data_IF_845284518583
#
_entry.id   IF_845284518583
#
_cell.length_a   1.000
_cell.length_b   1.000
_cell.length_c   1.000
_cell.angle_alpha   90.00
_cell.angle_beta   90.00
_cell.angle_gamma   90.00
#
_symmetry.space_group_name_H-M   'P 1'
#
loop_
_entity.id
_entity.type
_entity.pdbx_description
1 polymer ?
#
# COMPACT_ATOMS: atom_id res chain seq x y z
N UNK A 1 -33.66 17.53 20.76
CA UNK A 1 -31.99 18.11 20.50
C UNK A 1 -31.28 17.15 21.88
N UNK A 2 -30.70 16.30 21.35
CA UNK A 2 -30.05 15.05 22.41
C UNK A 2 -28.82 16.13 22.69
N UNK A 3 -28.89 16.77 24.42
CA UNK A 3 -28.16 17.31 24.71
C UNK A 3 -26.52 16.63 25.52
N UNK A 4 -25.58 17.02 24.97
CA UNK A 4 -24.14 16.35 25.44
C UNK A 4 -23.55 15.81 26.29
N UNK A 5 -24.11 16.88 27.39
CA UNK A 5 -24.23 16.83 28.52
C UNK A 5 -24.44 15.87 29.36
N UNK A 6 -25.98 14.91 29.01
CA UNK A 6 -26.96 13.82 29.15
C UNK A 6 -26.01 12.54 28.49
N UNK A 7 -25.77 12.47 27.55
CA UNK A 7 -24.59 11.68 26.86
C UNK A 7 -23.83 10.91 27.78
N UNK A 8 -22.84 11.98 28.26
CA UNK A 8 -21.30 11.92 29.26
C UNK A 8 -21.73 11.44 30.43
N UNK A 9 -23.03 12.10 31.25
CA UNK A 9 -23.69 11.56 32.45
C UNK A 9 -23.98 10.11 32.30
N UNK A 10 -24.79 9.61 31.47
CA UNK A 10 -24.97 7.79 31.17
C UNK A 10 -23.43 7.46 30.75
N UNK A 11 -22.96 7.58 30.40
CA UNK A 11 -21.00 6.81 29.73
C UNK A 11 -20.45 7.39 31.20
N UNK A 12 -20.39 8.16 32.18
CA UNK A 12 -20.16 8.09 33.37
C UNK A 12 -20.53 6.74 34.48
N UNK A 13 -21.87 7.27 34.25
CA UNK A 13 -23.13 5.61 35.02
C UNK A 13 -22.75 4.33 34.63
N UNK A 14 -22.36 4.27 32.91
CA UNK A 14 -22.55 2.80 32.69
C UNK A 14 -20.73 2.58 32.65
N UNK A 15 -19.96 3.35 32.89
CA UNK A 15 -18.05 2.91 33.00
C UNK A 15 -18.39 2.42 34.59
N UNK A 16 -18.51 3.58 35.42
CA UNK A 16 -18.86 3.44 36.62
C UNK A 16 -19.54 2.20 37.49
N UNK A 17 -20.85 1.51 36.89
CA UNK A 17 -21.38 0.68 37.12
C UNK A 17 -20.80 -1.09 36.23
N UNK A 18 -20.14 -0.67 35.64
CA UNK A 18 -19.67 -1.30 34.37
C UNK A 18 -18.90 -2.80 35.80
N UNK A 19 -19.53 -4.19 35.24
CA UNK A 19 -18.35 -5.00 35.91
C UNK A 19 -16.64 -4.76 35.78
N UNK A 20 -16.10 -5.20 36.78
CA UNK A 20 -14.69 -5.80 35.89
C UNK A 20 -14.51 -6.51 34.95
N UNK A 21 -15.54 -7.77 35.02
CA UNK A 21 -15.77 -8.36 33.77
C UNK A 21 -16.05 -8.21 32.38
N UNK A 22 -17.04 -6.94 32.29
CA UNK A 22 -17.22 -6.46 31.44
C UNK A 22 -16.30 -5.44 30.34
N UNK A 23 -15.58 -4.58 31.44
CA UNK A 23 -14.32 -3.70 30.97
C UNK A 23 -13.12 -5.22 30.41
N UNK A 24 -12.79 -6.26 31.24
CA UNK A 24 -11.97 -7.03 30.50
C UNK A 24 -12.37 -7.57 29.22
N UNK A 25 -13.94 -7.62 28.86
CA UNK A 25 -14.23 -7.82 27.93
C UNK A 25 -13.98 -7.08 26.66
N UNK A 26 -14.25 -5.47 26.86
CA UNK A 26 -14.32 -4.39 26.41
C UNK A 26 -12.96 -4.22 25.88
N UNK A 27 -11.89 -4.07 26.50
CA UNK A 27 -10.73 -4.40 26.02
C UNK A 27 -10.06 -5.50 25.06
N UNK A 28 -10.93 -6.70 25.88
CA UNK A 28 -10.33 -7.80 24.79
C UNK A 28 -10.95 -7.69 23.22
N UNK A 29 -12.27 -7.13 23.43
CA UNK A 29 -12.54 -6.88 22.15
C UNK A 29 -11.84 -6.33 21.18
N UNK A 30 -11.06 -5.07 21.89
CA UNK A 30 -10.77 -3.93 21.34
C UNK A 30 -9.56 -4.62 20.52
N UNK A 31 -8.53 -5.30 21.48
CA UNK A 31 -7.35 -5.69 21.19
C UNK A 31 -7.57 -6.61 20.06
N UNK A 32 -8.73 -7.56 20.16
CA UNK A 32 -9.06 -8.54 19.04
C UNK A 32 -9.33 -8.29 17.86
N UNK A 33 -9.89 -6.72 17.73
CA UNK A 33 -10.70 -6.17 17.05
C UNK A 33 -9.07 -5.30 15.81
N UNK A 34 -8.76 -4.79 16.62
CA UNK A 34 -7.15 -4.44 16.19
C UNK A 34 -6.12 -5.31 15.46
N UNK A 35 -6.03 -6.42 16.16
CA UNK A 35 -5.17 -7.41 15.71
C UNK A 35 -5.90 -7.92 14.29
N UNK A 36 -7.26 -8.26 13.89
CA UNK A 36 -7.52 -8.41 13.13
C UNK A 36 -8.09 -7.48 11.85
N UNK A 37 -7.83 -6.14 12.09
CA UNK A 37 -7.68 -5.41 11.49
C UNK A 37 -6.57 -5.53 10.53
N UNK A 38 -5.04 -5.65 12.01
CA UNK A 38 -3.87 -5.31 11.17
C UNK A 38 -3.38 -6.80 10.73
N UNK A 39 -4.07 -7.95 10.94
CA UNK A 39 -3.83 -8.90 10.16
C UNK A 39 -4.64 -8.73 9.03
N UNK A 40 -5.38 -8.43 8.82
CA UNK A 40 -6.35 -8.04 7.03
C UNK A 40 -5.61 -7.10 6.21
N UNK A 41 -5.10 -5.77 6.86
CA UNK A 41 -4.07 -4.83 6.59
C UNK A 41 -3.04 -5.47 5.47
N UNK A 42 -2.10 -6.49 6.80
CA UNK A 42 -1.14 -7.16 5.95
C UNK A 42 -1.72 -8.47 5.51
N UNK A 43 -2.57 -8.83 5.19
CA UNK A 43 -3.17 -9.55 4.28
C UNK A 43 -3.37 -8.86 2.59
N UNK A 44 -3.52 -7.52 3.12
CA UNK A 44 -3.94 -6.90 1.58
C UNK A 44 -2.05 -6.76 1.21
N UNK A 45 -1.87 -6.89 -0.23
CA UNK A 45 -1.13 -6.94 -0.73
C UNK A 45 -0.48 -5.22 -0.82
N UNK A 46 -0.50 -4.62 -0.01
CA UNK A 46 0.45 -3.45 0.41
C UNK A 46 1.44 -3.60 0.03
N UNK A 47 1.86 -3.10 -1.12
CA UNK A 47 3.29 -2.46 -1.93
C UNK A 47 3.52 -1.27 -0.81
N UNK A 48 4.30 -1.08 -0.18
CA UNK A 48 4.93 -0.02 0.64
C UNK A 48 4.64 1.06 -0.56
N UNK A 49 5.10 2.42 -0.18
CA UNK A 49 4.90 3.11 -0.94
C UNK A 49 6.77 3.41 -1.46
N UNK A 50 7.27 3.32 -0.72
CA UNK A 50 8.78 3.20 -1.04
C UNK A 50 9.05 2.21 -2.00
N UNK A 51 8.76 0.95 -1.57
CA UNK A 51 8.89 -0.05 -3.00
C UNK A 51 8.29 0.10 -4.52
N UNK A 52 6.45 0.70 -4.14
CA UNK A 52 6.37 1.80 -5.05
C UNK A 52 7.29 2.54 -5.91
N UNK A 53 8.05 2.89 -5.08
CA UNK A 53 8.76 4.36 -5.70
C UNK A 53 10.17 3.38 -6.21
N UNK A 54 10.66 2.45 -5.56
CA UNK A 54 11.81 1.63 -6.51
C UNK A 54 11.31 1.05 -7.47
N UNK A 55 10.12 0.59 -7.50
CA UNK A 55 10.05 -0.33 -8.86
C UNK A 55 9.71 0.60 -9.89
N UNK A 56 9.21 1.81 -9.66
CA UNK A 56 9.00 2.68 -10.81
C UNK A 56 10.26 3.67 -11.01
N UNK A 57 11.19 3.58 -10.67
CA UNK A 57 12.43 3.67 -11.15
C UNK A 57 13.33 2.67 -11.66
N UNK A 58 13.31 1.65 -11.36
CA UNK A 58 13.37 0.83 -11.96
C UNK A 58 13.09 0.25 -13.67
N UNK A 59 11.44 0.65 -13.28
CA UNK A 59 11.56 0.66 -15.10
C UNK A 59 11.38 1.76 -15.69
N UNK A 60 11.78 3.08 -15.09
CA UNK A 60 11.82 4.20 -16.34
C UNK A 60 13.42 3.49 -16.70
N UNK A 61 14.34 3.36 -15.81
CA UNK A 61 15.91 2.95 -16.40
C UNK A 61 15.30 1.53 -17.54
N UNK A 62 14.69 0.67 -17.63
CA UNK A 62 14.51 -0.36 -18.33
C UNK A 62 14.07 -0.06 -19.58
N UNK A 63 13.26 1.43 -19.38
CA UNK A 63 12.77 1.87 -20.79
C UNK A 63 13.53 2.53 -21.28
N UNK A 64 14.59 3.49 -20.53
CA UNK A 64 15.56 4.36 -21.17
C UNK A 64 16.63 3.49 -21.90
N UNK A 65 17.27 2.53 -20.93
CA UNK A 65 17.91 0.94 -21.82
C UNK A 65 17.00 0.14 -23.34
N UNK A 66 16.20 -0.04 -22.70
CA UNK A 66 15.08 -0.50 -24.20
C UNK A 66 15.49 0.63 -25.22
N UNK A 67 15.01 1.77 -25.38
CA UNK A 67 15.22 2.69 -26.12
C UNK A 67 16.78 2.75 -26.65
N UNK A 68 17.75 2.57 -25.87
CA UNK A 68 19.15 2.58 -26.37
C UNK A 68 19.51 1.82 -27.20
N UNK A 69 18.63 0.35 -27.15
CA UNK A 69 18.91 -1.06 -27.86
C UNK A 69 18.46 -0.57 -28.91
N UNK A 70 16.80 -0.07 -29.03
CA UNK A 70 16.63 -0.49 -30.13
C UNK A 70 16.98 0.33 -31.27
N UNK A 71 17.41 1.76 -30.58
CA UNK A 71 18.78 2.64 -31.57
C UNK A 71 19.43 1.84 -32.50
N UNK A 72 20.31 1.13 -31.29
CA UNK A 72 21.73 0.04 -31.64
C UNK A 72 21.04 -0.72 -32.59
N UNK A 73 20.18 -1.27 -32.57
CA UNK A 73 19.67 -2.52 -33.17
C UNK A 73 19.41 -1.32 -34.83
N UNK A 74 18.52 -0.37 -34.80
CA UNK A 74 17.89 0.67 -36.11
C UNK A 74 19.50 0.83 -36.74
N UNK A 75 20.47 1.05 -36.00
CA UNK A 75 22.09 1.46 -36.77
C UNK A 75 22.65 0.53 -37.20
N UNK A 76 22.67 -0.58 -36.85
CA UNK A 76 23.23 -1.67 -37.44
C UNK A 76 22.37 -2.20 -38.43
N UNK A 77 21.04 -2.22 -38.51
CA UNK A 77 20.18 -2.72 -39.46
C UNK A 77 20.51 -1.56 -40.80
N UNK A 78 20.52 -0.65 -40.28
CA UNK A 78 20.59 0.63 -41.40
C UNK A 78 21.82 0.04 -42.64
N UNK A 79 22.78 0.26 -41.51
CA UNK A 79 24.81 -0.26 -42.13
C UNK A 79 24.35 -1.50 -42.85
N UNK A 80 23.89 -2.66 -42.42
CA UNK A 80 23.76 -3.78 -43.27
C UNK A 80 22.93 -3.76 -44.33
N UNK A 81 21.99 -3.17 -44.18
CA UNK A 81 20.95 -2.54 -45.97
C UNK A 81 22.22 -1.84 -46.48
N UNK A 82 22.93 -0.51 -46.16
CA UNK A 82 23.29 -0.16 -47.31
C UNK A 82 25.17 -1.02 -47.39
N UNK A 83 25.39 -2.18 -46.83
CA UNK A 83 26.56 -2.66 -47.33
C UNK A 83 25.53 -3.73 -48.43
N UNK A 84 24.84 -4.35 -48.37
CA UNK A 84 23.96 -4.83 -49.37
C UNK A 84 23.63 -3.99 -51.04
N UNK A 85 23.75 -2.40 -50.51
CA UNK A 85 23.49 -1.99 -51.73
C UNK A 85 24.57 -1.70 -52.38
N UNK A 86 25.42 -1.45 -51.76
CA UNK A 86 26.77 -1.49 -52.37
C UNK A 86 27.58 -2.71 -53.20
N UNK A 87 27.21 -3.51 -53.32
CA UNK A 87 27.64 -4.66 -54.21
C UNK A 87 26.32 -5.07 -54.94
#
# INVERSE_FOLDING_TARGET
MINPAKIEEIAKQISSNMPQGVKNLADTFESKTKQAIQNKLAEMDFVSREEFDIQSKVLIRTREKLAELEAKVAEIEAKLDSDKHAE
#
